data_IF_004191845170
#
_entry.id   IF_004191845170
#
_cell.length_a   1.000
_cell.length_b   1.000
_cell.length_c   1.000
_cell.angle_alpha   90.00
_cell.angle_beta   90.00
_cell.angle_gamma   90.00
#
_symmetry.space_group_name_H-M   'P 1'
#
loop_
_entity.id
_entity.type
_entity.pdbx_description
1 polymer ?
#
# COMPACT_ATOMS: atom_id res chain seq x y z
N UNK A 1 -39.23 19.04 -20.13
CA UNK A 1 -40.10 18.48 -19.63
C UNK A 1 -39.07 18.15 -18.09
N UNK A 2 -40.26 18.57 -17.16
CA UNK A 2 -39.52 19.45 -16.07
C UNK A 2 -39.51 18.10 -15.07
N UNK A 3 -38.81 17.69 -14.48
CA UNK A 3 -38.99 15.94 -13.83
C UNK A 3 -39.77 16.19 -12.73
N UNK A 4 -41.11 15.43 -12.60
CA UNK A 4 -41.95 15.59 -11.25
C UNK A 4 -41.27 15.09 -10.18
N UNK A 5 -41.89 15.75 -9.00
CA UNK A 5 -40.81 15.53 -7.40
C UNK A 5 -40.56 14.03 -7.23
N UNK A 6 -42.08 13.41 -7.03
CA UNK A 6 -41.89 11.66 -7.11
C UNK A 6 -40.99 11.11 -8.40
N UNK A 7 -40.56 11.35 -9.69
CA UNK A 7 -39.80 10.81 -10.31
C UNK A 7 -38.40 10.95 -9.69
N UNK A 8 -38.50 12.21 -8.88
CA UNK A 8 -37.19 12.87 -8.27
C UNK A 8 -36.52 11.98 -7.30
N UNK A 9 -37.45 12.04 -6.58
CA UNK A 9 -37.82 10.61 -5.72
C UNK A 9 -37.60 9.41 -5.52
N UNK A 10 -37.71 8.90 -6.42
CA UNK A 10 -37.36 7.38 -7.10
C UNK A 10 -36.27 7.33 -7.36
N UNK A 11 -35.54 8.15 -8.25
CA UNK A 11 -34.01 8.22 -8.42
C UNK A 11 -33.53 7.89 -7.24
N UNK A 12 -33.65 9.14 -6.76
CA UNK A 12 -32.93 8.93 -5.00
C UNK A 12 -33.07 7.93 -4.45
N UNK A 13 -34.08 6.92 -4.74
CA UNK A 13 -34.32 5.46 -4.05
C UNK A 13 -33.54 4.71 -4.49
N UNK A 14 -33.55 4.96 -5.76
CA UNK A 14 -32.73 3.86 -6.74
C UNK A 14 -31.36 3.61 -6.78
N UNK A 15 -30.41 5.17 -6.80
CA UNK A 15 -29.37 5.83 -6.23
C UNK A 15 -28.64 5.04 -5.58
N UNK A 16 -29.60 5.34 -4.67
CA UNK A 16 -29.04 4.67 -3.03
C UNK A 16 -29.09 2.99 -2.65
N UNK A 17 -29.96 2.50 -3.47
CA UNK A 17 -30.01 0.79 -3.99
C UNK A 17 -28.64 0.56 -4.69
N UNK A 18 -28.42 1.02 -5.17
CA UNK A 18 -27.41 0.81 -6.76
C UNK A 18 -25.74 1.31 -6.14
N UNK A 19 -26.29 2.47 -5.09
CA UNK A 19 -24.69 2.79 -4.07
C UNK A 19 -24.12 1.60 -3.25
N UNK A 20 -25.41 0.93 -2.75
CA UNK A 20 -25.32 0.22 -1.72
C UNK A 20 -24.93 -1.33 -2.45
N UNK A 21 -25.55 -1.51 -3.20
CA UNK A 21 -24.78 -2.86 -4.00
C UNK A 21 -23.63 -2.67 -4.53
N UNK A 22 -23.48 -1.46 -5.17
CA UNK A 22 -21.76 -1.43 -5.83
C UNK A 22 -20.51 -1.81 -4.69
N UNK A 23 -20.84 -1.86 -3.72
CA UNK A 23 -20.18 -2.57 -2.40
C UNK A 23 -19.24 -0.61 -2.73
N UNK A 24 -17.73 -0.95 -1.43
CA UNK A 24 -16.72 -0.29 -1.15
C UNK A 24 -16.14 0.56 -2.61
N UNK A 25 -16.14 1.67 -3.03
CA UNK A 25 -15.46 2.05 -4.36
C UNK A 25 -14.04 2.23 -4.13
N UNK A 26 -13.34 1.50 -4.98
CA UNK A 26 -11.96 0.67 -5.24
C UNK A 26 -11.13 2.10 -4.90
N UNK A 27 -11.48 3.34 -5.40
CA UNK A 27 -11.02 4.57 -5.32
C UNK A 27 -10.36 4.75 -3.68
N UNK A 28 -11.14 4.17 -2.55
CA UNK A 28 -10.82 4.61 -0.87
C UNK A 28 -9.89 3.34 -0.38
N UNK A 29 -9.68 2.20 -1.59
CA UNK A 29 -8.38 1.56 -1.22
C UNK A 29 -7.07 2.63 -1.57
N UNK A 30 -7.38 3.39 -0.27
CA UNK A 30 -5.67 3.93 -0.18
C UNK A 30 -4.45 2.81 -0.80
N UNK A 31 -4.19 3.16 -1.49
CA UNK A 31 -3.03 2.26 -2.33
C UNK A 31 -1.94 2.95 -1.47
N UNK A 32 -1.64 1.66 -0.44
CA UNK A 32 -0.48 2.16 0.15
C UNK A 32 0.94 2.35 -0.80
N UNK A 33 0.96 3.54 -1.46
CA UNK A 33 2.53 3.00 -2.30
C UNK A 33 3.91 3.00 -1.45
N UNK A 34 3.55 1.35 -2.01
CA UNK A 34 4.99 0.47 -1.67
C UNK A 34 5.87 1.09 -2.12
N UNK A 35 7.02 2.35 -1.97
CA UNK A 35 8.03 2.93 -1.43
C UNK A 35 9.10 1.40 -1.91
N UNK A 36 9.11 1.12 -2.99
CA UNK A 36 9.93 0.02 -3.07
C UNK A 36 11.39 0.51 -3.29
N UNK A 37 12.21 0.30 -2.57
CA UNK A 37 13.66 0.79 -2.41
C UNK A 37 14.43 0.68 -3.43
N UNK A 38 15.27 1.11 -4.06
CA UNK A 38 15.99 0.95 -5.27
C UNK A 38 17.01 0.48 -5.10
N UNK A 39 17.23 -0.67 -3.76
CA UNK A 39 18.57 -1.28 -3.56
C UNK A 39 17.75 -2.58 -2.86
N UNK A 40 18.02 -3.69 -3.66
CA UNK A 40 17.53 -4.85 -2.66
C UNK A 40 18.10 -5.17 -1.21
N UNK A 41 17.15 -5.84 -0.24
CA UNK A 41 18.21 -6.25 1.04
C UNK A 41 19.65 -6.73 0.82
N UNK A 42 19.72 -7.77 -0.19
CA UNK A 42 20.34 -8.26 -0.23
C UNK A 42 21.64 -7.45 -0.62
N UNK A 43 21.80 -6.72 -1.35
CA UNK A 43 22.49 -5.82 -1.55
C UNK A 43 22.93 -4.71 -0.18
N UNK A 44 22.12 -4.29 0.88
CA UNK A 44 22.75 -3.84 1.72
C UNK A 44 23.33 -4.58 2.78
N UNK A 45 23.08 -5.53 3.05
CA UNK A 45 23.76 -6.39 3.65
C UNK A 45 24.72 -6.98 3.64
N UNK A 46 25.32 -7.12 1.94
CA UNK A 46 26.32 -7.07 1.40
C UNK A 46 27.65 -5.60 1.63
N UNK A 47 27.08 -4.40 1.48
CA UNK A 47 27.29 -3.37 1.69
C UNK A 47 27.86 -3.51 3.19
N UNK A 48 26.95 -3.48 3.87
CA UNK A 48 26.93 -3.35 5.72
C UNK A 48 28.03 -4.77 6.00
N UNK A 49 28.51 -5.74 5.32
CA UNK A 49 29.39 -6.62 5.48
C UNK A 49 31.04 -6.20 4.90
N UNK A 50 30.74 -5.40 3.83
CA UNK A 50 32.15 -4.56 3.59
C UNK A 50 32.67 -3.90 4.36
N UNK A 51 31.35 -3.05 5.08
CA UNK A 51 32.06 -2.31 6.36
C UNK A 51 32.40 -3.04 7.22
N UNK A 52 31.97 -3.58 7.81
CA UNK A 52 31.64 -4.07 8.99
C UNK A 52 32.64 -5.50 9.25
N UNK A 53 32.63 -6.13 8.32
CA UNK A 53 33.21 -7.79 8.04
C UNK A 53 34.31 -7.70 8.79
N UNK A 54 35.16 -6.69 8.56
CA UNK A 54 36.45 -6.78 9.19
C UNK A 54 36.76 -7.01 10.69
N UNK A 55 35.58 -6.05 11.44
CA UNK A 55 35.11 -6.11 12.79
C UNK A 55 34.47 -7.76 13.43
N UNK A 56 33.97 -8.14 12.42
CA UNK A 56 33.46 -9.34 12.37
C UNK A 56 34.57 -10.41 12.21
N UNK A 57 35.50 -10.36 11.54
CA UNK A 57 36.87 -11.57 11.57
C UNK A 57 37.58 -11.25 12.55
N UNK A 58 37.99 -9.85 13.54
CA UNK A 58 38.30 -9.33 14.76
C UNK A 58 38.08 -10.24 15.75
N UNK A 59 36.41 -9.99 15.99
CA UNK A 59 35.90 -10.62 16.78
C UNK A 59 35.84 -12.16 16.72
N UNK A 60 35.97 -12.80 15.80
CA UNK A 60 35.75 -14.16 15.48
C UNK A 60 37.62 -14.81 15.90
N UNK A 61 38.57 -13.86 15.70
CA UNK A 61 39.67 -14.14 16.06
C UNK A 61 40.02 -14.05 17.76
N UNK A 62 39.68 -13.49 18.40
CA UNK A 62 39.02 -12.94 19.51
C UNK A 62 38.67 -14.15 20.46
N UNK A 63 37.76 -15.14 19.73
CA UNK A 63 37.19 -16.26 20.16
C UNK A 63 37.64 -17.67 20.36
N UNK A 64 38.80 -17.53 18.26
CA UNK A 64 39.42 -18.53 17.70
C UNK A 64 40.62 -18.67 17.50
#
# INVERSE_FOLDING_TARGET
MAQTPQQRAANAKFAKSEQAKRGKPQNQVKRKEEFKSPISKGWIAVLAFVVCGGLIFELLRLFF
#
